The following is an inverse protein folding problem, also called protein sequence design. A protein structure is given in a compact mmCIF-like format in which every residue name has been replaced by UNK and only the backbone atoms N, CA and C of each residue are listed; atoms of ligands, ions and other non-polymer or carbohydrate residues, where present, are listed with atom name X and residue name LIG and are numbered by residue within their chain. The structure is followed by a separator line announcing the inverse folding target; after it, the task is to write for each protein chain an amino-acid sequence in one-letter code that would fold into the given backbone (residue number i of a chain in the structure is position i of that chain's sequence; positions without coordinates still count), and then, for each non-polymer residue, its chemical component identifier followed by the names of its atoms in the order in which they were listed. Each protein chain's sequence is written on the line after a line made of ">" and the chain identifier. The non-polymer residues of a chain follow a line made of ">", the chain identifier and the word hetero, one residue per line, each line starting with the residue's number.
data_IF_186475124781
#
_entry.id   IF_186475124781
#
_cell.length_a   1.000
_cell.length_b   1.000
_cell.length_c   1.000
_cell.angle_alpha   90.00
_cell.angle_beta   90.00
_cell.angle_gamma   90.00
#
_symmetry.space_group_name_H-M   'P 1'
#
loop_
_entity.id
_entity.type
_entity.pdbx_description
1 polymer ?
#
# COMPACT_ATOMS: atom_id res chain seq x y z
N UNK A 1 9.93 -10.37 8.84
CA UNK A 1 7.91 -10.99 9.85
C UNK A 1 8.38 -12.97 9.62
N UNK A 2 8.96 -13.33 8.74
CA UNK A 2 8.61 -14.77 8.74
C UNK A 2 9.91 -15.59 9.13
N UNK A 3 10.98 -15.02 9.46
CA UNK A 3 11.73 -15.75 10.13
C UNK A 3 11.70 -15.94 11.80
N UNK A 4 11.47 -14.90 12.54
CA UNK A 4 10.55 -14.87 13.69
C UNK A 4 9.11 -16.30 13.84
N UNK A 5 8.47 -16.50 13.09
CA UNK A 5 7.34 -17.18 13.05
C UNK A 5 7.81 -18.92 12.55
N UNK A 6 9.04 -19.09 11.14
CA UNK A 6 9.51 -20.18 11.10
C UNK A 6 10.37 -20.31 12.53
N UNK A 7 10.85 -19.87 13.47
CA UNK A 7 11.63 -20.08 14.65
C UNK A 7 10.34 -20.34 15.76
N UNK A 8 9.26 -20.12 15.89
CA UNK A 8 8.01 -20.50 16.52
C UNK A 8 7.78 -21.88 15.78
N UNK A 9 7.00 -21.83 14.64
CA UNK A 9 7.13 -23.18 14.23
C UNK A 9 7.84 -24.06 14.37
N UNK A 10 9.15 -23.87 14.54
CA UNK A 10 10.57 -25.03 14.82
C UNK A 10 10.11 -25.55 16.59
N UNK A 11 10.23 -24.51 17.09
CA UNK A 11 9.83 -24.43 18.82
C UNK A 11 8.58 -25.49 19.14
N UNK A 12 7.91 -25.33 18.02
CA UNK A 12 6.44 -25.86 18.69
C UNK A 12 6.48 -27.71 18.41
N UNK A 13 7.27 -27.74 17.48
CA UNK A 13 7.83 -29.20 17.01
C UNK A 13 9.30 -29.68 17.48
N UNK A 14 10.22 -28.78 17.95
CA UNK A 14 11.13 -28.74 18.58
C UNK A 14 11.62 -27.60 19.38
N UNK A 15 11.10 -28.42 20.60
CA UNK A 15 11.11 -27.13 21.77
C UNK A 15 12.44 -26.55 22.51
N UNK A 16 13.43 -27.59 22.47
CA UNK A 16 14.79 -27.26 22.72
C UNK A 16 15.84 -26.88 21.38
N UNK A 17 15.24 -26.57 20.33
CA UNK A 17 16.19 -25.92 19.40
C UNK A 17 17.90 -25.61 19.36
N UNK A 18 18.69 -26.03 18.97
CA UNK A 18 19.60 -25.82 19.10
C UNK A 18 19.86 -25.44 17.72
N UNK A 19 20.45 -23.96 17.82
CA UNK A 19 21.03 -23.54 16.45
C UNK A 19 22.45 -24.04 16.01
N UNK A 20 23.30 -24.57 17.23
CA UNK A 20 24.54 -24.83 16.84
C UNK A 20 24.66 -26.24 16.27
N UNK A 21 23.15 -27.06 16.69
CA UNK A 21 23.52 -28.71 16.33
C UNK A 21 23.45 -28.57 14.91
N UNK A 22 23.86 -29.03 14.32
CA UNK A 22 23.46 -29.53 12.80
C UNK A 22 22.61 -30.39 12.87
N UNK A 23 22.40 -31.20 13.34
CA UNK A 23 21.36 -32.26 13.52
C UNK A 23 19.74 -31.51 13.77
N UNK A 24 19.39 -30.47 14.78
CA UNK A 24 18.53 -29.90 14.82
C UNK A 24 18.47 -28.41 13.21
N UNK A 25 19.50 -27.99 13.37
CA UNK A 25 18.90 -27.12 12.08
C UNK A 25 18.53 -28.29 10.81
N UNK A 26 18.72 -29.79 10.18
CA UNK A 26 18.29 -30.41 9.69
C UNK A 26 16.93 -30.77 10.07
N UNK A 27 16.67 -31.07 10.86
CA UNK A 27 15.12 -31.02 11.34
C UNK A 27 14.76 -30.10 11.72
N UNK A 28 14.60 -28.97 11.57
CA UNK A 28 13.96 -27.38 11.33
C UNK A 28 13.67 -27.71 9.90
N UNK A 29 15.12 -27.29 9.05
CA UNK A 29 14.78 -26.94 7.89
C UNK A 29 13.41 -28.35 7.44
N UNK A 30 13.58 -29.60 7.54
CA UNK A 30 12.59 -30.41 7.40
C UNK A 30 10.94 -30.41 7.71
N UNK A 31 11.15 -29.80 8.99
CA UNK A 31 9.99 -29.10 10.09
C UNK A 31 8.89 -28.13 8.83
N UNK A 32 10.09 -27.30 8.44
CA UNK A 32 9.54 -26.17 7.74
C UNK A 32 9.71 -26.41 6.26
N UNK A 33 9.71 -27.18 5.89
CA UNK A 33 9.93 -27.60 4.46
C UNK A 33 8.41 -28.00 4.56
N UNK A 34 7.90 -29.00 5.10
CA UNK A 34 6.72 -29.80 5.61
C UNK A 34 5.21 -28.79 5.31
N UNK A 35 5.68 -28.07 6.24
CA UNK A 35 4.85 -26.80 7.00
C UNK A 35 4.18 -26.27 5.50
N UNK A 36 5.63 -25.58 4.98
CA UNK A 36 5.47 -24.89 3.79
C UNK A 36 4.23 -25.94 2.53
N UNK A 37 4.37 -26.99 2.53
CA UNK A 37 3.73 -27.72 1.55
C UNK A 37 2.11 -27.56 1.85
N UNK A 38 1.71 -27.23 3.45
CA UNK A 38 0.39 -27.19 3.85
C UNK A 38 0.20 -25.85 3.68
N UNK A 39 0.73 -24.86 3.98
CA UNK A 39 1.19 -23.38 4.37
C UNK A 39 1.76 -23.15 3.24
N UNK A 40 0.88 -21.60 2.46
CA UNK A 40 1.68 -21.24 1.53
C UNK A 40 2.15 -19.72 2.44
N UNK A 41 1.95 -19.18 3.14
CA UNK A 41 2.51 -18.09 4.20
C UNK A 41 4.05 -17.98 3.98
N UNK A 42 5.19 -18.39 3.55
CA UNK A 42 6.72 -18.35 3.50
C UNK A 42 6.66 -18.96 2.33
N UNK A 43 7.58 -18.41 1.84
CA UNK A 43 8.47 -19.30 0.72
C UNK A 43 9.75 -20.26 1.10
N UNK A 44 10.02 -21.09 -0.24
CA UNK A 44 11.41 -21.55 0.08
C UNK A 44 12.66 -20.67 0.60
N UNK A 45 13.01 -19.74 -0.09
CA UNK A 45 13.76 -18.78 0.02
C UNK A 45 14.11 -17.84 1.79
N UNK A 46 12.39 -18.13 2.23
CA UNK A 46 12.51 -17.27 3.87
C UNK A 46 13.70 -18.59 4.43
N UNK A 47 13.15 -19.97 4.30
CA UNK A 47 13.28 -20.72 5.27
C UNK A 47 15.03 -21.36 4.83
N UNK A 48 15.24 -20.95 3.80
CA UNK A 48 16.92 -20.96 3.33
C UNK A 48 17.75 -20.12 4.34
N UNK A 49 16.92 -18.41 4.39
CA UNK A 49 17.42 -17.70 4.69
C UNK A 49 17.41 -18.02 6.45
N UNK A 50 16.69 -18.38 6.73
CA UNK A 50 16.40 -18.81 8.41
C UNK A 50 17.51 -19.72 8.65
N UNK A 51 17.58 -20.72 8.41
CA UNK A 51 18.50 -21.88 8.12
C UNK A 51 19.87 -21.61 8.17
N UNK A 52 20.13 -20.36 7.11
CA UNK A 52 22.25 -19.80 6.93
C UNK A 52 21.95 -19.18 8.16
N UNK A 53 20.84 -18.14 8.75
CA UNK A 53 21.25 -17.18 9.64
C UNK A 53 21.46 -18.22 10.83
N UNK A 54 21.33 -19.16 11.27
CA UNK A 54 21.35 -20.14 12.35
C UNK A 54 22.28 -20.47 12.17
N UNK A 55 22.63 -21.12 11.03
CA UNK A 55 24.45 -21.97 10.83
C UNK A 55 25.01 -21.69 11.03
N UNK A 56 25.11 -19.89 10.70
CA UNK A 56 26.33 -18.33 10.63
C UNK A 56 26.52 -18.35 11.85
N UNK A 57 25.21 -18.48 12.64
CA UNK A 57 25.49 -17.47 14.10
C UNK A 57 25.43 -17.87 15.38
N UNK A 58 24.76 -19.72 15.16
CA UNK A 58 24.47 -20.57 16.28
C UNK A 58 22.78 -19.85 17.02
N UNK A 59 23.40 -20.00 18.60
CA UNK A 59 22.19 -19.09 19.19
C UNK A 59 22.28 -17.93 19.96
N UNK A 60 23.67 -16.99 19.18
CA UNK A 60 23.95 -16.05 19.68
C UNK A 60 22.96 -14.76 20.03
N UNK A 61 22.11 -15.11 19.11
CA UNK A 61 20.84 -14.05 19.48
C UNK A 61 19.80 -14.35 19.93
N UNK A 62 19.50 -15.72 20.76
CA UNK A 62 18.00 -16.26 21.41
C UNK A 62 17.50 -14.85 22.19
N UNK A 63 18.87 -14.42 22.65
CA UNK A 63 18.72 -13.08 24.12
C UNK A 63 17.38 -12.05 23.26
N UNK A 64 17.83 -11.47 22.46
CA UNK A 64 16.94 -10.68 21.36
C UNK A 64 15.39 -11.38 20.94
N UNK A 65 15.51 -12.54 20.99
CA UNK A 65 14.13 -13.07 20.11
C UNK A 65 13.25 -13.38 21.95
N UNK A 66 13.76 -13.40 23.18
CA UNK A 66 13.12 -13.39 24.02
C UNK A 66 12.72 -11.71 24.77
N UNK A 67 12.98 -10.62 24.31
CA UNK A 67 12.71 -9.76 24.83
C UNK A 67 11.14 -9.46 24.05
N UNK A 68 10.43 -9.41 25.23
CA UNK A 68 8.86 -9.36 24.35
C UNK A 68 8.32 -8.42 23.36
N UNK A 69 9.42 -6.92 24.05
CA UNK A 69 8.66 -5.48 23.07
C UNK A 69 9.38 -6.01 21.83
N UNK A 70 11.13 -6.56 21.47
CA UNK A 70 11.51 -6.65 19.98
C UNK A 70 10.79 -8.33 19.77
N UNK A 71 10.57 -8.88 20.44
CA UNK A 71 9.74 -10.29 19.98
C UNK A 71 8.54 -9.40 18.80
N UNK A 72 7.63 -8.71 19.82
CA UNK A 72 6.38 -8.52 19.27
C UNK A 72 6.88 -6.92 18.17
N UNK A 73 7.97 -6.35 18.16
CA UNK A 73 8.33 -5.88 16.92
C UNK A 73 8.08 -6.78 15.81
N UNK A 74 9.07 -7.82 15.88
CA UNK A 74 9.31 -8.68 14.69
C UNK A 74 8.68 -9.34 14.11
N UNK A 75 7.41 -9.48 14.71
CA UNK A 75 5.76 -10.42 14.04
C UNK A 75 5.23 -9.37 13.67
N UNK A 76 5.61 -8.01 13.81
CA UNK A 76 4.98 -7.01 12.83
C UNK A 76 3.36 -6.59 13.59
N UNK A 77 3.29 -6.66 14.87
CA UNK A 77 2.64 -6.32 16.03
C UNK A 77 2.64 -4.73 16.30
N UNK A 78 1.40 -3.90 16.08
CA UNK A 78 1.38 -2.74 16.93
C UNK A 78 0.97 -2.68 18.21
N UNK A 79 2.36 -2.05 18.87
CA UNK A 79 1.74 -1.92 20.35
C UNK A 79 2.41 -0.78 21.28
N UNK A 80 2.28 -0.50 22.34
CA UNK A 80 3.32 0.30 22.83
C UNK A 80 4.33 -0.23 23.70
N UNK A 81 5.74 0.12 23.38
CA UNK A 81 6.87 -0.50 24.18
C UNK A 81 6.23 -0.51 25.83
N UNK A 82 6.78 -1.26 26.33
CA UNK A 82 6.42 -2.06 27.50
C UNK A 82 8.08 -1.26 28.36
N UNK A 83 8.24 -0.30 28.62
CA UNK A 83 9.56 0.49 29.01
C UNK A 83 10.27 -0.06 30.44
N UNK A 84 9.18 -0.79 31.51
CA UNK A 84 9.51 -1.19 32.21
C UNK A 84 10.53 -2.81 32.14
N UNK A 85 10.38 -3.36 30.82
CA UNK A 85 10.96 -4.79 30.25
C UNK A 85 11.76 -4.83 29.75
N UNK A 86 12.51 -3.08 29.91
CA UNK A 86 13.51 -2.84 29.37
C UNK A 86 14.79 -3.68 29.80
N UNK A 87 15.54 -4.79 28.80
CA UNK A 87 16.53 -5.72 29.08
C UNK A 87 17.34 -4.69 28.43
N UNK A 88 18.28 -4.34 29.33
CA UNK A 88 19.91 -3.85 28.74
C UNK A 88 20.74 -5.06 28.14
N UNK A 89 20.75 -5.21 26.92
CA UNK A 89 22.03 -6.47 26.53
C UNK A 89 22.73 -5.97 26.73
N UNK A 90 23.81 -7.48 27.55
CA UNK A 90 24.79 -6.98 27.95
C UNK A 90 25.66 -7.24 26.16
N UNK A 91 26.73 -6.96 26.54
CA UNK A 91 27.51 -6.77 24.93
C UNK A 91 26.65 -6.28 23.22
N UNK A 92 25.36 -5.68 23.40
CA UNK A 92 25.01 -4.94 22.45
C UNK A 92 25.39 -4.21 21.38
N UNK A 93 26.85 -4.09 21.71
CA UNK A 93 27.68 -3.56 20.39
C UNK A 93 28.80 -4.44 19.81
N UNK A 94 28.15 -6.10 20.18
CA UNK A 94 29.04 -7.34 19.59
C UNK A 94 27.63 -7.66 18.54
N UNK A 95 26.36 -7.22 18.77
CA UNK A 95 25.23 -7.14 17.74
C UNK A 95 26.41 -7.55 16.29
N UNK A 96 25.87 -8.14 15.42
CA UNK A 96 26.85 -8.60 14.06
C UNK A 96 26.09 -7.57 13.11
N UNK A 97 26.88 -6.80 12.47
CA UNK A 97 25.86 -6.29 11.30
C UNK A 97 24.67 -7.37 10.75
N UNK A 98 25.30 -8.71 10.28
CA UNK A 98 24.01 -9.40 10.19
C UNK A 98 22.63 -9.30 11.00
N UNK A 99 22.77 -9.34 12.02
CA UNK A 99 21.09 -9.42 13.03
C UNK A 99 20.85 -8.09 12.38
N UNK A 100 20.98 -7.16 12.52
CA UNK A 100 20.52 -5.72 12.24
C UNK A 100 20.04 -5.83 10.47
N UNK A 101 21.00 -6.49 9.35
CA UNK A 101 20.09 -6.42 8.74
C UNK A 101 19.11 -7.23 8.63
N UNK A 102 18.93 -8.75 9.25
CA UNK A 102 18.05 -10.01 9.23
C UNK A 102 16.57 -8.87 10.06
N UNK A 103 17.23 -8.33 10.66
CA UNK A 103 15.88 -7.48 11.75
C UNK A 103 15.43 -5.97 10.64
N UNK A 104 16.40 -5.28 9.74
CA UNK A 104 16.17 -4.43 9.21
C UNK A 104 14.31 -4.27 8.61
N UNK A 105 14.25 -4.94 8.35
CA UNK A 105 12.40 -4.44 7.30
C UNK A 105 11.17 -5.34 8.96
N UNK A 106 11.16 -5.78 9.31
CA UNK A 106 10.87 -5.75 10.97
C UNK A 106 10.69 -4.50 11.58
N UNK A 107 11.98 -3.72 11.78
CA UNK A 107 12.00 -2.72 12.52
C UNK A 107 11.46 -1.38 11.55
N UNK A 108 11.81 -1.47 10.24
CA UNK A 108 11.34 -0.20 9.26
C UNK A 108 9.21 -0.44 9.48
N UNK A 109 8.83 -1.50 9.27
CA UNK A 109 7.66 -1.76 9.51
C UNK A 109 6.96 -1.20 10.96
N UNK A 110 8.23 -1.71 12.13
CA UNK A 110 7.21 -0.49 13.39
C UNK A 110 7.46 0.84 13.25
N UNK A 111 8.26 0.85 12.66
CA UNK A 111 8.48 2.46 12.57
C UNK A 111 7.44 3.13 12.08
N UNK A 112 7.35 2.35 10.26
CA UNK A 112 6.21 3.30 9.67
C UNK A 112 4.56 3.13 10.78
N UNK A 113 4.64 2.07 10.93
CA UNK A 113 3.25 1.82 12.22
C UNK A 113 3.05 3.18 13.13
N UNK A 114 4.10 3.50 13.51
CA UNK A 114 4.30 4.59 14.46
C UNK A 114 3.91 5.95 14.14
N UNK A 115 4.74 5.66 12.87
CA UNK A 115 4.47 7.40 12.44
C UNK A 115 2.94 7.92 11.70
N UNK A 116 2.36 6.67 11.05
CA UNK A 116 1.30 6.33 10.49
C UNK A 116 0.14 6.52 11.59
N UNK A 117 0.24 5.87 12.92
CA UNK A 117 -0.46 6.73 14.04
C UNK A 117 -0.09 7.34 14.85
N UNK A 118 0.72 8.33 14.54
CA UNK A 118 1.51 9.48 14.77
C UNK A 118 2.03 9.29 16.75
N UNK A 119 2.37 7.98 16.75
CA UNK A 119 2.58 7.93 18.57
C UNK A 119 4.18 8.26 18.25
N UNK A 120 4.54 9.57 18.34
CA UNK A 120 6.27 9.95 18.34
C UNK A 120 6.71 9.37 19.70
N UNK A 121 6.11 9.82 20.99
CA UNK A 121 6.47 9.19 22.06
C UNK A 121 6.69 7.73 21.75
N UNK A 122 6.15 6.70 21.25
CA UNK A 122 6.55 5.40 21.38
C UNK A 122 8.08 5.01 20.43
N UNK A 123 8.05 5.88 19.64
CA UNK A 123 8.95 5.65 18.54
C UNK A 123 9.96 6.25 19.32
N UNK A 124 9.86 7.24 20.43
CA UNK A 124 11.15 7.99 20.76
C UNK A 124 11.92 7.09 21.89
N UNK A 125 10.45 6.42 23.19
CA UNK A 125 11.07 5.03 23.85
C UNK A 125 12.07 4.40 22.75
N UNK A 126 11.28 3.72 21.76
CA UNK A 126 12.02 2.31 20.79
C UNK A 126 13.18 2.97 20.89
N UNK A 127 13.36 4.09 20.14
CA UNK A 127 14.86 4.72 19.40
C UNK A 127 15.46 4.47 21.01
N UNK A 128 14.99 5.17 21.95
CA UNK A 128 16.41 5.16 23.09
C UNK A 128 16.88 3.85 23.84
N UNK A 129 15.59 2.80 23.35
CA UNK A 129 15.98 1.53 24.17
C UNK A 129 16.66 0.50 23.52
N UNK A 130 16.00 0.92 22.11
CA UNK A 130 16.91 -0.29 21.44
C UNK A 130 17.83 0.29 19.91
N UNK A 131 18.46 1.08 20.07
CA UNK A 131 18.91 1.94 18.82
C UNK A 131 20.55 1.17 18.96
N UNK A 132 20.96 0.60 19.29
CA UNK A 132 22.24 -0.15 18.93
C UNK A 132 21.75 -1.86 18.12
N UNK A 133 20.51 -2.44 18.15
CA UNK A 133 19.74 -3.22 17.04
C UNK A 133 19.18 -2.38 16.01
N UNK A 134 19.43 -1.27 15.76
CA UNK A 134 18.55 -0.09 14.20
C UNK A 134 19.51 -0.09 13.20
N UNK A 135 19.90 -0.79 12.15
CA UNK A 135 20.43 -0.82 11.06
C UNK A 135 21.00 0.55 10.74
N UNK A 136 22.33 0.97 9.65
CA UNK A 136 22.60 2.14 9.89
C UNK A 136 21.56 2.96 8.22
N UNK A 137 20.93 2.00 7.74
CA UNK A 137 19.96 2.16 6.71
C UNK A 137 18.55 2.24 7.51
N UNK A 138 18.21 1.58 8.55
CA UNK A 138 16.88 2.22 9.12
C UNK A 138 17.10 3.08 10.05
N UNK A 139 18.30 3.73 9.88
CA UNK A 139 18.14 5.30 10.85
C UNK A 139 17.97 6.42 9.78
N UNK A 140 18.60 5.89 8.51
CA UNK A 140 18.65 6.59 8.09
C UNK A 140 17.20 6.81 6.77
N UNK A 141 16.78 5.99 6.75
CA UNK A 141 15.04 5.27 6.80
C UNK A 141 14.12 6.69 7.10
N UNK A 142 14.68 6.37 8.60
CA UNK A 142 14.12 7.39 9.78
C UNK A 142 13.99 8.37 9.92
N UNK A 143 15.04 9.35 9.46
CA UNK A 143 15.53 10.27 9.24
C UNK A 143 14.96 11.09 7.81
N UNK A 144 14.82 10.24 7.23
CA UNK A 144 14.06 10.99 5.58
C UNK A 144 13.01 11.29 6.28
N UNK A 145 12.13 10.13 6.43
CA UNK A 145 10.74 10.16 7.09
C UNK A 145 10.12 11.43 7.83
N UNK A 146 11.14 11.67 9.00
CA UNK A 146 11.27 12.60 9.48
C UNK A 146 11.65 14.43 9.04
N UNK A 147 12.29 14.42 8.36
CA UNK A 147 12.60 15.03 7.29
C UNK A 147 11.63 15.52 6.50
N UNK A 148 11.01 14.82 5.93
CA UNK A 148 9.71 15.11 5.21
C UNK A 148 8.82 15.28 5.95
N UNK A 149 8.83 14.83 7.37
CA UNK A 149 7.42 15.75 8.44
C UNK A 149 7.53 16.95 8.50
N UNK A 150 8.98 17.16 8.51
CA UNK A 150 9.68 18.75 9.50
C UNK A 150 8.96 19.72 7.55
N UNK A 151 9.22 19.13 6.48
CA UNK A 151 9.19 19.78 4.89
C UNK A 151 7.59 20.30 5.43
N UNK A 152 6.84 18.90 5.74
CA UNK A 152 5.40 18.98 5.82
C UNK A 152 5.19 20.13 6.89
N UNK A 153 5.41 20.12 8.13
CA UNK A 153 4.87 21.10 8.48
C UNK A 153 5.60 22.92 7.97
N UNK A 154 6.64 22.81 7.49
CA UNK A 154 6.56 24.32 6.83
C UNK A 154 5.87 24.49 6.02
N UNK A 155 5.27 24.11 4.98
CA UNK A 155 4.55 24.22 3.91
C UNK A 155 3.02 24.33 4.40
N UNK A 156 3.19 23.89 5.71
CA UNK A 156 1.36 24.19 6.05
C UNK A 156 1.82 25.86 6.98
N UNK A 157 2.49 25.85 7.25
CA UNK A 157 2.54 27.66 8.55
C UNK A 157 1.70 28.73 7.27
N UNK A 158 2.53 29.19 5.87
CA UNK A 158 1.67 29.83 5.61
C UNK A 158 0.32 29.51 4.94
N UNK A 159 -0.62 28.45 5.46
CA UNK A 159 -1.57 28.59 5.00
C UNK A 159 -2.74 28.52 5.86
N UNK A 160 -3.69 29.80 6.22
CA UNK A 160 -4.36 29.76 7.48
C UNK A 160 -5.60 28.92 7.16
N UNK A 161 -6.13 29.07 5.84
CA UNK A 161 -7.79 28.11 5.86
C UNK A 161 -7.25 26.65 5.90
N UNK A 162 -6.15 25.96 6.25
CA UNK A 162 -5.93 24.56 6.55
C UNK A 162 -5.92 24.03 7.79
N UNK A 163 -6.27 25.43 8.87
CA UNK A 163 -5.99 24.78 10.39
C UNK A 163 -6.93 24.07 10.66
N UNK A 164 -7.98 23.69 10.48
CA UNK A 164 -8.35 22.39 11.10
C UNK A 164 -8.45 20.51 9.99
N UNK A 165 -8.07 21.02 9.33
CA UNK A 165 -7.06 20.09 8.67
C UNK A 165 -5.51 19.66 8.61
N UNK A 166 -4.92 20.86 9.31
CA UNK A 166 -3.51 20.61 9.79
C UNK A 166 -4.22 20.23 11.53
N UNK A 167 -4.97 19.82 12.45
CA UNK A 167 -5.13 19.84 13.47
C UNK A 167 -5.13 18.34 13.44
N UNK A 168 -5.98 17.54 11.89
CA UNK A 168 -6.50 16.30 12.28
C UNK A 168 -5.32 15.64 11.64
N UNK A 169 -4.59 16.10 10.23
CA UNK A 169 -3.57 15.09 9.65
C UNK A 169 -2.17 15.57 9.70
N UNK A 170 -2.16 16.24 10.62
CA UNK A 170 -0.49 17.01 10.64
C UNK A 170 -0.06 16.85 12.41
N UNK A 171 -0.87 16.28 13.10
CA UNK A 171 -1.05 16.19 14.70
C UNK A 171 0.61 16.57 14.84
N UNK A 172 1.75 15.71 13.98
CA UNK A 172 3.31 15.40 14.61
C UNK A 172 3.65 17.48 14.55
N UNK A 173 3.25 18.01 14.12
CA UNK A 173 3.90 19.16 13.90
C UNK A 173 4.14 20.15 15.52
N UNK A 174 2.94 19.87 15.98
CA UNK A 174 2.49 20.10 17.70
C UNK A 174 2.94 19.41 18.88
N UNK A 175 3.63 18.08 18.21
CA UNK A 175 3.92 16.98 19.05
C UNK A 175 5.52 17.06 19.42
N UNK A 176 5.57 17.62 20.90
CA UNK A 176 6.91 17.69 21.96
C UNK A 176 8.00 16.53 21.49
N UNK A 177 7.28 15.22 21.43
CA UNK A 177 8.00 13.92 21.65
C UNK A 177 8.28 13.74 19.63
N UNK A 178 7.54 14.48 18.73
CA UNK A 178 8.22 14.63 17.38
C UNK A 178 9.49 15.04 17.48
N UNK A 179 9.70 16.45 18.13
CA UNK A 179 10.72 17.40 17.80
C UNK A 179 12.26 16.86 18.99
N UNK A 180 11.58 15.62 20.01
CA UNK A 180 12.57 15.58 20.89
C UNK A 180 13.49 14.38 20.17
N UNK A 181 12.32 13.72 19.87
CA UNK A 181 12.84 12.58 18.71
C UNK A 181 14.41 12.73 18.09
N UNK A 182 14.40 14.04 17.63
CA UNK A 182 15.03 14.70 16.22
C UNK A 182 16.55 14.90 16.80
N UNK A 183 16.57 15.25 18.42
CA UNK A 183 18.06 15.51 19.11
C UNK A 183 18.17 14.02 19.46
N UNK A 184 17.39 13.30 20.29
CA UNK A 184 17.68 12.18 20.42
C UNK A 184 18.26 11.12 19.45
N UNK A 185 18.41 11.50 17.57
CA UNK A 185 18.55 10.72 16.59
C UNK A 185 19.91 11.47 16.28
N UNK A 186 20.03 12.60 16.09
CA UNK A 186 20.95 13.49 15.57
C UNK A 186 20.63 14.82 15.33
N UNK A 187 20.77 15.93 16.52
CA UNK A 187 20.71 17.35 16.84
C UNK A 187 21.35 17.97 15.92
N UNK A 188 23.08 17.39 15.06
CA UNK A 188 23.32 18.58 14.58
C UNK A 188 22.67 18.54 13.22
N UNK A 189 22.17 17.16 12.61
CA UNK A 189 21.41 17.35 11.19
C UNK A 189 20.13 17.71 11.17
N UNK A 190 19.67 18.17 12.08
CA UNK A 190 18.22 18.66 12.37
C UNK A 190 18.25 19.77 12.44
N UNK A 191 19.21 20.37 13.10
CA UNK A 191 19.36 22.20 13.70
C UNK A 191 19.23 22.92 12.47
N UNK A 192 19.23 22.62 11.05
CA UNK A 192 18.72 23.60 9.93
C UNK A 192 17.54 23.95 9.78
N UNK A 193 16.93 22.58 9.85
CA UNK A 193 15.66 22.52 9.50
C UNK A 193 14.92 22.77 10.73
N UNK A 194 15.34 22.49 12.00
CA UNK A 194 14.61 23.06 12.58
C UNK A 194 14.94 24.81 13.06
N UNK A 195 15.58 25.46 12.69
CA UNK A 195 15.48 27.20 12.40
C UNK A 195 14.64 27.65 11.42
N UNK A 196 15.10 26.42 10.44
CA UNK A 196 13.82 27.23 9.24
C UNK A 196 12.13 27.04 9.86
N UNK A 197 11.81 26.34 10.09
CA UNK A 197 10.28 26.10 11.08
C UNK A 197 10.52 26.99 11.89
N UNK A 198 11.18 27.60 12.73
CA UNK A 198 11.35 28.55 13.83
C UNK A 198 11.18 30.16 12.75
N UNK A 199 11.72 30.24 11.87
CA UNK A 199 11.98 31.38 11.12
C UNK A 199 10.42 31.71 9.89
N UNK A 200 9.98 30.51 9.28
CA UNK A 200 8.80 30.65 8.96
C UNK A 200 7.77 31.23 9.69
N UNK A 201 7.70 30.04 11.08
CA UNK A 201 6.67 31.01 11.99
C UNK A 201 6.61 32.35 12.12
N UNK A 202 8.60 33.04 12.43
CA UNK A 202 8.08 34.53 13.12
C UNK A 202 8.14 35.08 11.58
N UNK A 203 8.00 34.76 10.35
CA UNK A 203 7.80 36.07 8.91
C UNK A 203 5.73 35.85 8.68
N UNK A 204 5.18 34.64 9.56
CA UNK A 204 3.55 34.58 9.69
C UNK A 204 3.22 34.74 10.52
N UNK A 205 4.10 35.87 11.95
CA UNK A 205 3.34 36.02 12.98
C UNK A 205 2.64 37.32 13.07
N UNK A 206 2.29 37.74 11.89
CA UNK A 206 1.40 38.92 11.80
C UNK A 206 0.28 38.96 11.35
N UNK A 207 -0.26 37.36 11.60
CA UNK A 207 -1.78 36.78 11.02
C UNK A 207 -2.94 36.97 12.10
N UNK A 208 -3.87 36.62 11.82
CA UNK A 208 -5.13 36.11 12.25
C UNK A 208 -5.03 35.61 13.83
N UNK A 209 -5.56 36.34 15.07
CA UNK A 209 -5.21 35.19 16.23
C UNK A 209 -5.19 33.93 16.60
N UNK A 210 -6.05 32.92 15.43
CA UNK A 210 -6.35 31.83 15.61
C UNK A 210 -5.05 30.96 15.33
N UNK A 211 -4.58 32.04 13.84
CA UNK A 211 -3.30 31.11 13.49
C UNK A 211 -2.08 31.47 14.63
N UNK A 212 -2.30 32.65 14.81
CA UNK A 212 -1.39 33.07 15.96
C UNK A 212 -1.26 31.68 17.06
N UNK A 213 -1.94 31.01 17.31
CA UNK A 213 -2.20 30.53 18.62
C UNK A 213 -2.21 29.40 18.01
N UNK A 214 -2.06 28.86 16.55
CA UNK A 214 -1.47 27.51 16.06
C UNK A 214 -0.27 27.87 16.29
N UNK A 215 0.36 28.40 15.58
CA UNK A 215 2.07 28.57 15.25
C UNK A 215 2.55 29.03 16.86
N UNK A 216 2.02 29.20 17.78
CA UNK A 216 2.43 29.05 19.11
C UNK A 216 2.81 27.66 19.73
N UNK A 217 1.48 26.66 19.45
CA UNK A 217 1.85 25.37 19.42
C UNK A 217 2.63 24.72 18.81
N UNK A 218 3.12 25.25 18.06
CA UNK A 218 4.49 24.63 16.99
C UNK A 218 5.45 25.08 17.78
N UNK A 219 5.58 25.97 17.91
CA UNK A 219 6.66 26.97 18.85
C UNK A 219 6.89 26.02 20.56
N UNK A 220 6.18 25.61 21.33
CA UNK A 220 6.10 24.93 22.25
C UNK A 220 6.33 24.06 22.16
N UNK A 221 6.34 23.06 21.04
CA UNK A 221 6.48 21.93 20.49
C UNK A 221 7.88 22.03 20.49
N UNK A 222 8.69 22.83 19.40
CA UNK A 222 10.06 23.01 18.84
C UNK A 222 10.84 23.21 20.31
N UNK A 223 10.27 24.08 21.29
CA UNK A 223 11.24 24.01 22.36
C UNK A 223 11.75 23.04 23.12
N UNK A 224 11.37 21.54 22.40
CA UNK A 224 11.36 20.24 23.30
C UNK A 224 12.48 19.69 21.89
N UNK A 225 13.14 20.09 21.11
CA UNK A 225 14.17 20.05 20.21
C UNK A 225 15.35 20.46 21.20
N UNK A 226 16.38 19.66 21.43
CA UNK A 226 17.43 19.95 22.09
C UNK A 226 18.53 20.71 21.05
N UNK A 227 18.74 21.57 20.36
CA UNK A 227 19.61 22.24 19.30
C UNK A 227 21.13 21.68 19.81
N UNK A 228 22.38 21.55 18.67
CA UNK A 228 23.56 21.41 19.05
C UNK A 228 24.18 22.05 18.76
N UNK A 229 23.81 23.59 18.80
CA UNK A 229 24.45 24.68 19.46
C UNK A 229 23.49 25.81 20.72
N UNK A 230 23.93 25.89 21.22
CA UNK A 230 23.28 26.43 22.64
C UNK A 230 22.70 28.39 22.16
N UNK A 231 23.51 28.87 20.94
CA UNK A 231 22.71 29.59 20.32
C UNK A 231 21.05 29.25 19.85
N UNK A 232 20.79 28.43 19.05
CA UNK A 232 19.59 27.75 18.51
C UNK A 232 19.04 27.04 19.91
N UNK A 233 19.29 26.34 20.78
CA UNK A 233 18.86 25.93 22.37
C UNK A 233 17.97 26.86 22.83
N UNK A 234 18.85 28.25 23.04
CA UNK A 234 18.24 29.64 23.39
C UNK A 234 17.45 29.84 22.37
N UNK A 235 17.35 30.32 21.62
CA UNK A 235 16.30 30.76 20.75
C UNK A 235 14.92 30.22 20.67
N UNK A 236 15.22 28.97 20.67
CA UNK A 236 13.86 27.46 20.67
C UNK A 236 13.14 27.38 22.25
N UNK A 237 13.65 27.57 23.04
CA UNK A 237 13.79 28.01 24.58
C UNK A 237 12.74 29.33 24.50
N UNK A 238 13.02 30.90 24.29
CA UNK A 238 12.64 31.81 24.29
C UNK A 238 11.39 31.53 23.79
N UNK A 239 11.27 30.97 22.05
CA UNK A 239 10.31 31.61 21.46
C UNK A 239 9.31 30.39 21.59
N UNK A 240 9.12 29.61 22.47
CA UNK A 240 9.14 28.21 22.94
C UNK A 240 7.66 28.95 24.02
N UNK A 241 8.56 30.15 24.95
CA UNK A 241 7.80 30.73 26.05
C UNK A 241 6.65 32.41 25.23
N UNK A 242 7.25 32.87 24.33
CA UNK A 242 6.19 33.31 23.19
C UNK A 242 5.34 33.00 22.55
N UNK A 243 5.72 31.61 21.91
CA UNK A 243 4.71 30.56 21.48
C UNK A 243 3.45 30.22 22.71
N UNK A 244 3.70 29.57 23.86
CA UNK A 244 2.89 29.62 25.03
C UNK A 244 2.09 30.75 25.84
N UNK A 245 2.57 32.40 25.44
CA UNK A 245 1.93 33.21 25.65
C UNK A 245 0.78 33.64 24.33
N UNK A 246 1.16 33.59 23.09
CA UNK A 246 0.26 33.21 21.95
C UNK A 246 -1.08 32.66 22.15
N UNK A 247 -0.72 30.98 22.76
CA UNK A 247 -1.84 30.27 23.64
C UNK A 247 -2.76 30.97 24.29
N UNK A 248 -1.99 31.16 24.99
CA UNK A 248 -3.17 32.12 26.11
C UNK A 248 -3.91 33.31 26.18
N UNK A 249 -2.92 34.25 25.18
CA UNK A 249 -3.87 35.21 24.69
C UNK A 249 -4.45 35.27 23.81
N UNK A 250 -5.20 33.98 22.88
CA UNK A 250 -6.26 33.33 22.84
C UNK A 250 -7.06 32.71 23.45
N UNK A 251 -7.07 32.63 24.31
CA UNK A 251 -8.29 31.36 25.01
C UNK A 251 -9.79 31.70 25.16
N UNK A 252 -10.49 30.59 24.85
CA UNK A 252 -9.66 29.23 24.50
C UNK A 252 -10.92 29.45 23.26
N UNK A 253 -10.13 28.74 21.85
CA UNK A 253 -11.08 28.35 20.86
C UNK A 253 -11.49 26.55 20.99
N UNK A 254 -11.43 26.43 22.16
CA UNK A 254 -12.14 24.67 22.37
C UNK A 254 -13.55 25.23 23.58
N UNK A 255 -14.20 25.61 22.97
CA UNK A 255 -15.49 25.61 24.17
C UNK A 255 -15.70 23.87 24.49
N UNK A 256 -15.64 23.49 26.05
CA UNK A 256 -15.72 21.75 25.95
C UNK A 256 -16.38 21.23 25.02
N UNK A 257 -16.87 21.51 24.07
CA UNK A 257 -18.07 21.04 22.92
C UNK A 257 -17.24 20.98 21.90
N UNK A 258 -16.25 21.75 21.83
CA UNK A 258 -15.29 21.58 20.46
C UNK A 258 -14.88 20.58 19.52
N UNK A 259 -14.26 19.79 20.51
CA UNK A 259 -13.97 18.42 20.51
C UNK A 259 -15.23 17.51 19.59
N UNK A 260 -16.23 17.26 20.93
CA UNK A 260 -17.33 17.17 20.37
C UNK A 260 -17.96 17.86 19.25
N UNK A 261 -18.45 18.78 19.16
CA UNK A 261 -18.75 18.94 17.92
C UNK A 261 -17.87 18.63 16.74
N UNK A 262 -16.59 18.87 16.41
CA UNK A 262 -15.93 18.93 15.51
C UNK A 262 -16.18 16.50 15.19
N UNK A 263 -15.93 15.60 16.38
CA UNK A 263 -16.58 14.52 16.19
C UNK A 263 -18.42 14.74 15.78
N UNK A 264 -19.14 15.21 16.06
CA UNK A 264 -19.98 15.51 15.66
C UNK A 264 -20.15 15.70 14.26
N UNK A 265 -19.42 16.89 14.02
CA UNK A 265 -19.26 17.43 12.17
C UNK A 265 -18.52 16.40 11.77
N UNK A 266 -17.51 15.92 12.19
CA UNK A 266 -16.86 14.44 10.89
C UNK A 266 -17.66 13.35 11.38
N UNK A 267 -18.82 12.69 12.31
CA UNK A 267 -19.93 11.71 12.07
C UNK A 267 -20.87 12.28 11.44
N UNK A 268 -21.15 13.59 11.37
CA UNK A 268 -21.66 14.02 10.18
C UNK A 268 -20.91 14.24 8.72
N UNK A 269 -20.66 14.52 8.60
CA UNK A 269 -19.30 14.48 7.25
C UNK A 269 -19.09 12.97 6.80
N UNK A 270 -18.80 11.78 7.96
CA UNK A 270 -18.39 10.47 8.04
C UNK A 270 -20.07 9.72 7.23
N UNK A 271 -21.23 10.17 7.79
CA UNK A 271 -22.48 9.94 7.39
C UNK A 271 -23.35 10.45 6.49
N UNK A 272 -22.73 11.53 6.17
CA UNK A 272 -23.19 12.07 5.00
C UNK A 272 -22.15 11.81 3.68
N UNK A 273 -20.80 11.48 3.70
CA UNK A 273 -20.18 10.93 2.70
C UNK A 273 -20.15 9.44 2.90
N UNK A 274 -20.73 8.29 3.67
CA UNK A 274 -21.70 7.24 3.87
C UNK A 274 -22.74 7.28 2.89
N UNK A 275 -23.55 8.23 3.30
CA UNK A 275 -24.80 8.39 2.24
C UNK A 275 -25.08 9.24 1.23
N UNK A 276 -23.54 9.92 0.63
CA UNK A 276 -23.00 10.44 -0.62
C UNK A 276 -22.63 9.19 -1.45
N UNK A 277 -21.90 8.38 -0.38
CA UNK A 277 -21.66 6.86 -1.06
C UNK A 277 -22.55 5.79 -1.37
N UNK A 278 -23.26 6.03 -0.41
CA UNK A 278 -24.66 5.40 -0.95
C UNK A 278 -26.01 5.36 -1.65
N UNK A 279 -25.68 6.96 -2.20
CA UNK A 279 -26.93 7.51 -3.27
C UNK A 279 -26.07 7.30 -4.28
N UNK A 280 -24.45 7.30 -4.15
CA UNK A 280 -23.82 7.28 -5.58
C UNK A 280 -23.81 5.87 -5.48
N UNK A 281 -23.66 4.99 -4.46
CA UNK A 281 -23.70 3.37 -4.61
C UNK A 281 -25.25 2.56 -5.51
N UNK A 282 -26.27 3.47 -5.13
CA UNK A 282 -27.79 3.36 -5.77
C UNK A 282 -27.76 3.58 -6.98
N UNK A 283 -27.09 5.07 -7.17
CA UNK A 283 -26.68 5.77 -8.80
C UNK A 283 -26.22 4.82 -9.99
N UNK A 284 -24.81 4.71 -9.51
CA UNK A 284 -24.21 3.87 -10.10
C UNK A 284 -24.37 2.44 -10.37
N UNK A 285 -25.51 1.91 -9.49
CA UNK A 285 -26.25 0.60 -9.31
C UNK A 285 -27.28 0.75 -10.62
N UNK A 286 -28.18 2.17 -10.68
CA UNK A 286 -29.13 2.02 -11.79
C UNK A 286 -28.57 2.66 -13.21
N UNK A 287 -27.58 3.11 -12.75
CA UNK A 287 -26.41 3.47 -14.60
C UNK A 287 -25.96 2.28 -15.23
N UNK A 288 -25.32 1.66 -14.21
CA UNK A 288 -24.44 0.42 -14.88
C UNK A 288 -25.56 -0.97 -14.96
N UNK A 289 -27.08 -0.67 -14.54
CA UNK A 289 -28.02 -1.33 -15.00
C UNK A 289 -28.12 -0.97 -16.19
N UNK A 290 -28.40 0.18 -16.78
CA UNK A 290 -29.12 0.74 -18.02
C UNK A 290 -27.91 0.74 -19.13
N UNK A 291 -26.48 0.71 -18.63
CA UNK A 291 -25.71 0.76 -19.77
C UNK A 291 -25.40 -0.63 -19.85
N UNK A 292 -25.53 -1.97 -18.87
CA UNK A 292 -25.65 -2.92 -19.43
C UNK A 292 -27.04 -3.54 -20.22
N UNK A 293 -27.90 -2.59 -20.02
CA UNK A 293 -29.08 -3.01 -20.76
C UNK A 293 -28.75 -2.36 -22.40
N UNK A 294 -28.23 -1.21 -22.05
CA UNK A 294 -28.01 0.11 -23.39
C UNK A 294 -26.68 -1.62 -24.40
N UNK A 295 -25.88 -1.79 -23.65
CA UNK A 295 -24.47 -2.57 -24.04
C UNK A 295 -25.27 -3.64 -24.84
N UNK A 296 -26.34 -4.57 -24.04
CA UNK A 296 -26.75 -5.70 -24.41
C UNK A 296 -27.54 -5.43 -25.96
N UNK A 297 -28.32 -4.59 -25.83
CA UNK A 297 -29.52 -4.13 -26.95
C UNK A 297 -28.56 -3.82 -28.25
N UNK A 298 -27.35 -2.91 -28.02
CA UNK A 298 -26.64 -2.45 -29.55
C UNK A 298 -25.72 -3.88 -29.85
N UNK A 299 -24.69 -4.68 -28.55
CA UNK A 299 -24.54 -5.75 -29.25
C UNK A 299 -25.71 -6.68 -29.73
N UNK A 300 -26.87 -6.75 -29.53
CA UNK A 300 -27.64 -7.63 -30.26
C UNK A 300 -28.36 -7.13 -31.38
N UNK A 301 -28.56 -5.90 -31.86
CA UNK A 301 -29.32 -5.13 -32.51
C UNK A 301 -27.80 -5.35 -34.07
N UNK A 302 -26.54 -4.57 -33.78
CA UNK A 302 -25.52 -4.65 -34.41
C UNK A 302 -25.19 -6.15 -35.10
N UNK A 303 -25.32 -7.56 -34.47
CA UNK A 303 -24.67 -8.66 -35.96
C UNK A 303 -26.53 -8.76 -36.23
N UNK A 304 -27.37 -8.79 -35.65
CA UNK A 304 -28.87 -8.82 -36.81
C UNK A 304 -29.19 -8.10 -37.33
N UNK A 305 -28.90 -6.76 -37.36
CA UNK A 305 -28.25 -5.74 -38.56
C UNK A 305 -27.62 -6.50 -39.78
N UNK A 306 -26.26 -6.63 -39.40
CA UNK A 306 -24.89 -7.50 -40.33
C UNK A 306 -25.75 -8.82 -40.56
N UNK A 307 -26.21 -9.31 -39.99
CA UNK A 307 -26.85 -10.75 -40.60
C UNK A 307 -28.41 -10.44 -41.75
N UNK A 308 -28.40 -9.44 -41.23
CA UNK A 308 -29.60 -8.96 -42.53
C UNK A 308 -29.12 -7.99 -43.90
N UNK A 309 -27.83 -7.18 -43.50
CA UNK A 309 -26.60 -6.90 -44.58
C UNK A 309 -26.36 -8.05 -45.33
N UNK A 310 -25.69 -8.78 -44.87
CA UNK A 310 -24.83 -9.95 -45.25
C UNK A 310 -25.55 -10.86 -45.87
N UNK A 311 -26.77 -10.93 -45.84
CA UNK A 311 -27.96 -11.97 -47.02
C UNK A 311 -28.16 -10.94 -48.19
N UNK A 312 -26.97 -9.74 -48.59
CA UNK A 312 -27.34 -8.79 -49.71
C UNK A 312 -25.95 -8.54 -49.85
N UNK A 313 -25.02 -8.22 -49.34
CA UNK A 313 -23.80 -7.51 -49.70
C UNK A 313 -22.82 -8.08 -50.29
N UNK A 314 -21.64 -7.83 -51.31
CA UNK A 314 -20.42 -7.99 -51.87
C UNK A 314 -19.32 -8.79 -50.82
N UNK A 315 -18.60 -9.87 -51.27
CA UNK A 315 -17.88 -10.86 -50.90
C UNK A 315 -16.38 -10.24 -50.22
N UNK A 316 -16.27 -8.90 -50.61
CA UNK A 316 -14.98 -8.32 -50.40
C UNK A 316 -15.38 -7.51 -49.17
N UNK A 317 -16.79 -7.14 -48.80
CA UNK A 317 -16.79 -5.78 -47.62
C UNK A 317 -17.24 -7.06 -46.94
N UNK A 318 -17.46 -7.82 -46.81
CA UNK A 318 -18.01 -9.28 -45.84
C UNK A 318 -16.09 -9.53 -45.09
N UNK A 319 -15.43 -9.90 -46.30
CA UNK A 319 -14.50 -10.66 -45.69
C UNK A 319 -13.61 -9.58 -45.07
N UNK A 320 -13.37 -7.86 -44.94
CA UNK A 320 -13.08 -6.69 -44.70
C UNK A 320 -13.67 -6.26 -42.87
N UNK A 321 -15.03 -6.66 -42.91
CA UNK A 321 -15.93 -6.26 -41.95
C UNK A 321 -15.19 -7.19 -40.37
N UNK A 322 -15.20 -8.68 -41.35
CA UNK A 322 -15.13 -9.75 -40.40
C UNK A 322 -13.68 -10.04 -40.13
N UNK A 323 -12.84 -9.35 -40.75
CA UNK A 323 -11.24 -9.28 -40.24
C UNK A 323 -11.42 -7.84 -38.58
N UNK A 324 -11.91 -6.98 -38.86
CA UNK A 324 -12.11 -5.92 -38.01
C UNK A 324 -13.07 -6.50 -36.93
N UNK A 325 -13.93 -7.54 -36.96
CA UNK A 325 -14.58 -7.80 -35.91
C UNK A 325 -13.45 -9.34 -35.04
N UNK A 326 -13.14 -9.68 -35.76
CA UNK A 326 -12.12 -10.31 -34.74
C UNK A 326 -10.99 -9.46 -34.58
N UNK A 327 -10.57 -8.70 -35.12
CA UNK A 327 -9.30 -7.59 -33.76
C UNK A 327 -10.35 -7.17 -32.86
N UNK A 328 -11.23 -6.77 -33.14
CA UNK A 328 -12.25 -6.23 -31.83
C UNK A 328 -12.39 -6.99 -30.91
N UNK A 329 -12.73 -8.21 -31.04
CA UNK A 329 -12.47 -9.57 -30.42
C UNK A 329 -11.84 -9.70 -29.47
N UNK A 330 -10.42 -9.94 -30.20
CA UNK A 330 -9.12 -10.11 -29.34
C UNK A 330 -9.01 -8.84 -28.09
N UNK A 331 -9.31 -7.98 -28.68
CA UNK A 331 -8.97 -6.55 -28.29
C UNK A 331 -10.29 -6.71 -26.61
N UNK A 332 -11.29 -6.96 -26.86
CA UNK A 332 -12.20 -7.24 -25.54
C UNK A 332 -11.80 -8.70 -25.40
N UNK A 333 -11.94 -9.15 -25.33
CA UNK A 333 -11.36 -10.18 -25.06
C UNK A 333 -10.08 -10.33 -23.49
N UNK A 334 -8.94 -9.93 -24.20
CA UNK A 334 -7.70 -9.58 -23.70
C UNK A 334 -8.26 -8.52 -22.09
N UNK A 335 -9.08 -7.64 -22.60
CA UNK A 335 -9.67 -6.42 -21.96
C UNK A 335 -10.60 -7.16 -20.64
N UNK A 336 -11.40 -8.08 -20.79
CA UNK A 336 -12.32 -8.76 -20.57
C UNK A 336 -11.31 -9.39 -19.37
N UNK A 337 -10.25 -10.73 -19.46
CA UNK A 337 -9.66 -11.38 -18.86
C UNK A 337 -8.87 -10.41 -18.13
N UNK A 338 -7.92 -9.57 -18.44
CA UNK A 338 -7.14 -8.39 -17.41
C UNK A 338 -8.17 -7.85 -16.48
N UNK A 339 -9.44 -7.60 -16.85
CA UNK A 339 -10.28 -7.30 -15.71
C UNK A 339 -11.26 -8.38 -14.59
N UNK A 340 -10.89 -9.64 -15.41
CA UNK A 340 -11.60 -10.82 -14.25
C UNK A 340 -10.63 -11.17 -13.75
N UNK A 341 -9.27 -11.14 -13.71
CA UNK A 341 -8.43 -11.92 -12.85
C UNK A 341 -8.09 -10.97 -11.35
N UNK A 342 -8.35 -9.40 -12.12
CA UNK A 342 -7.89 -8.48 -11.17
C UNK A 342 -9.14 -8.28 -9.95
N UNK A 343 -10.25 -8.78 -10.63
CA UNK A 343 -11.71 -8.84 -9.78
C UNK A 343 -12.07 -9.67 -8.59
N UNK A 344 -11.70 -11.01 -9.30
CA UNK A 344 -11.81 -11.78 -9.02
C UNK A 344 -11.35 -13.01 -8.19
N UNK A 345 -9.88 -12.65 -6.98
CA UNK A 345 -8.80 -13.19 -6.77
C UNK A 345 -8.90 -14.10 -5.38
N UNK A 346 -10.04 -13.42 -5.14
CA UNK A 346 -9.86 -13.84 -3.73
C UNK A 346 -11.09 -14.64 -3.38
N UNK A 347 -11.13 -15.94 -3.03
CA UNK A 347 -12.10 -16.83 -2.89
C UNK A 347 -13.44 -16.76 -2.01
N UNK A 348 -13.04 -16.11 -0.99
CA UNK A 348 -14.55 -15.96 -0.06
C UNK A 348 -15.27 -14.60 -0.70
N UNK A 349 -16.22 -15.25 -1.62
CA UNK A 349 -16.45 -14.35 -2.06
C UNK A 349 -18.40 -14.15 -1.77
N UNK A 350 -19.27 -12.93 -1.87
CA UNK A 350 -20.66 -13.18 -1.88
C UNK A 350 -21.32 -13.46 -2.64
N UNK A 351 -23.06 -13.88 -2.22
CA UNK A 351 -23.49 -14.34 -3.81
C UNK A 351 -23.76 -13.72 -4.37
N UNK A 352 -24.27 -12.54 -4.40
CA UNK A 352 -24.18 -11.41 -5.42
C UNK A 352 -22.63 -11.40 -6.36
N UNK A 353 -21.47 -11.88 -5.86
CA UNK A 353 -19.93 -11.71 -6.68
C UNK A 353 -19.86 -12.83 -7.41
N UNK A 354 -20.63 -14.20 -6.85
CA UNK A 354 -20.98 -15.41 -7.60
C UNK A 354 -22.09 -15.26 -9.11
N UNK A 355 -23.20 -14.37 -8.39
CA UNK A 355 -23.87 -13.86 -9.89
C UNK A 355 -22.89 -13.38 -10.97
N UNK A 356 -21.99 -11.82 -10.38
CA UNK A 356 -21.17 -11.33 -11.53
C UNK A 356 -20.25 -12.70 -11.76
N UNK A 357 -19.79 -13.54 -11.23
CA UNK A 357 -18.84 -14.16 -12.09
C UNK A 357 -19.32 -15.37 -12.62
N UNK A 358 -20.77 -15.16 -12.78
CA UNK A 358 -21.60 -16.55 -13.58
C UNK A 358 -21.62 -15.86 -14.74
N UNK A 359 -22.30 -14.49 -14.64
CA UNK A 359 -22.70 -13.40 -15.51
C UNK A 359 -21.19 -13.54 -17.00
N UNK A 360 -20.18 -13.01 -16.42
CA UNK A 360 -19.07 -13.20 -17.41
C UNK A 360 -18.64 -14.38 -17.46
N UNK A 361 -18.58 -15.71 -17.38
CA UNK A 361 -18.36 -16.75 -17.85
C UNK A 361 -19.56 -17.02 -19.12
N UNK A 362 -20.89 -16.59 -18.61
CA UNK A 362 -21.51 -16.57 -19.48
C UNK A 362 -21.82 -15.67 -20.88
N UNK A 363 -21.15 -14.92 -20.71
CA UNK A 363 -20.35 -13.65 -21.73
C UNK A 363 -19.55 -14.14 -22.62
N UNK A 364 -18.55 -14.57 -21.87
CA UNK A 364 -17.55 -15.35 -22.47
C UNK A 364 -17.80 -16.41 -23.31
N UNK A 365 -18.45 -17.21 -22.91
CA UNK A 365 -19.40 -18.53 -24.02
C UNK A 365 -20.16 -18.16 -24.69
N UNK A 366 -20.42 -16.82 -24.62
CA UNK A 366 -21.41 -16.57 -26.25
C UNK A 366 -20.76 -16.03 -26.56
N UNK A 367 -19.63 -15.33 -26.08
CA UNK A 367 -18.54 -14.98 -27.28
C UNK A 367 -17.85 -15.92 -28.17
N UNK A 368 -17.34 -17.01 -27.58
CA UNK A 368 -17.37 -18.43 -28.49
C UNK A 368 -18.25 -18.70 -29.32
N UNK A 369 -19.62 -19.30 -28.77
CA UNK A 369 -20.46 -19.42 -30.09
C UNK A 369 -20.72 -18.55 -30.77
N UNK A 370 -20.48 -17.22 -30.89
CA UNK A 370 -20.59 -16.22 -32.07
C UNK A 370 -19.41 -16.44 -32.42
N UNK A 371 -18.46 -16.51 -32.17
CA UNK A 371 -16.91 -16.76 -33.36
C UNK A 371 -17.49 -18.04 -34.04
N UNK A 372 -17.57 -19.31 -33.43
CA UNK A 372 -18.07 -20.02 -34.10
C UNK A 372 -18.91 -20.38 -34.96
N UNK A 373 -20.36 -19.37 -34.89
CA UNK A 373 -21.34 -18.99 -35.35
C UNK A 373 -20.46 -18.42 -37.00
N UNK A 374 -19.59 -17.20 -36.57
CA UNK A 374 -18.83 -16.77 -37.67
C UNK A 374 -17.43 -17.34 -38.12
N UNK A 375 -16.92 -18.35 -38.23
CA UNK A 375 -16.32 -19.48 -38.53
C UNK A 375 -17.30 -20.37 -39.36
N UNK A 376 -18.47 -20.67 -39.06
CA UNK A 376 -19.25 -21.55 -39.96
C UNK A 376 -19.46 -20.77 -41.43
N UNK A 377 -19.97 -19.41 -40.52
CA UNK A 377 -20.41 -18.65 -42.14
C UNK A 377 -19.23 -18.20 -42.82
N UNK A 378 -18.06 -17.78 -42.65
CA UNK A 378 -16.87 -17.89 -42.93
C UNK A 378 -16.59 -19.05 -44.24
N UNK A 379 -16.59 -20.61 -43.24
CA UNK A 379 -16.68 -21.81 -43.99
C UNK A 379 -17.22 -21.73 -45.40
N UNK A 380 -19.07 -21.45 -45.05
CA UNK A 380 -19.57 -21.81 -46.13
C UNK A 380 -19.78 -20.60 -46.93
N UNK A 381 -19.03 -19.83 -47.05
CA UNK A 381 -18.66 -18.23 -48.03
C UNK A 381 -17.86 -18.38 -48.45
N UNK A 382 -16.81 -19.66 -47.81
CA UNK A 382 -15.66 -19.61 -49.02
C UNK A 382 -16.07 -21.21 -49.86
N UNK A 383 -16.79 -21.54 -49.36
CA UNK A 383 -17.05 -22.96 -50.13
C UNK A 383 -17.82 -22.84 -51.33
N UNK A 384 -18.70 -21.23 -50.69
CA UNK A 384 -19.84 -21.16 -52.48
C UNK A 384 -18.36 -19.96 -53.24
N UNK A 385 -17.51 -19.08 -52.45
CA UNK A 385 -16.71 -18.80 -53.57
C UNK A 385 -15.53 -19.77 -54.34
N UNK A 386 -15.31 -20.90 -53.58
CA UNK A 386 -14.72 -22.28 -54.47
C UNK A 386 -15.52 -22.46 -55.10
N UNK A 387 -16.61 -22.66 -55.37
CA UNK A 387 -17.76 -22.70 -57.00
C UNK A 387 -18.04 -21.32 -57.44
N UNK A 388 -17.75 -20.08 -57.24
CA UNK A 388 -17.98 -19.27 -57.81
C UNK A 388 -17.40 -18.17 -58.79
N UNK A 389 -15.94 -18.39 -57.78
CA UNK A 389 -14.61 -18.06 -58.01
C UNK A 389 -13.44 -18.19 -57.69
N UNK A 390 -13.39 -19.42 -58.35
CA UNK A 390 -11.78 -20.88 -57.53
C UNK A 390 -10.17 -19.45 -57.14
N UNK A 391 -10.24 -18.86 -58.29
CA UNK A 391 -8.61 -17.94 -57.62
C UNK A 391 -8.58 -17.41 -56.63
N UNK A 392 -9.83 -16.49 -56.19
CA UNK A 392 -9.39 -16.23 -54.85
C UNK A 392 -9.83 -17.27 -53.25
N UNK A 393 -10.66 -17.94 -53.84
CA UNK A 393 -11.32 -19.03 -52.98
C UNK A 393 -9.89 -19.62 -52.45
N UNK A 394 -9.19 -20.02 -53.12
CA UNK A 394 -7.42 -20.61 -52.75
C UNK A 394 -6.83 -19.07 -52.34
N UNK A 395 -6.72 -18.09 -52.74
CA UNK A 395 -5.71 -16.86 -51.89
C UNK A 395 -5.98 -16.78 -50.94
N UNK A 396 -7.55 -16.72 -50.32
CA UNK A 396 -8.61 -16.61 -49.04
C UNK A 396 -8.13 -17.74 -47.79
N UNK A 397 -8.68 -19.12 -48.44
CA UNK A 397 -8.39 -20.11 -47.29
C UNK A 397 -6.28 -20.16 -47.56
N UNK A 398 -5.53 -20.02 -48.14
CA UNK A 398 -4.31 -20.42 -48.25
C UNK A 398 -3.33 -19.21 -47.53
N UNK A 399 -3.60 -17.95 -48.01
CA UNK A 399 -3.20 -16.67 -47.45
C UNK A 399 -3.07 -15.75 -46.30
N UNK A 400 -4.47 -16.21 -46.17
CA UNK A 400 -5.35 -15.51 -44.57
C UNK A 400 -4.24 -15.77 -43.74
N UNK A 401 -4.51 -17.42 -43.68
CA UNK A 401 -3.87 -18.15 -42.29
C UNK A 401 -2.52 -17.71 -42.26
N UNK A 402 -1.96 -17.49 -43.11
CA UNK A 402 -0.46 -17.15 -42.80
C UNK A 402 -0.31 -16.19 -42.68
N UNK A 403 -0.77 -15.13 -42.95
CA UNK A 403 -1.03 -13.24 -42.32
C UNK A 403 -1.39 -13.64 -41.20
N UNK A 404 -2.41 -14.01 -40.66
CA UNK A 404 -2.64 -14.13 -39.43
C UNK A 404 -1.43 -14.67 -38.45
N UNK A 405 -1.02 -15.83 -38.97
CA UNK A 405 -0.15 -16.55 -38.51
C UNK A 405 1.44 -15.39 -37.90
N UNK A 406 1.53 -14.91 -39.00
CA UNK A 406 2.58 -13.93 -38.90
C UNK A 406 2.65 -12.68 -38.02
N UNK A 407 1.29 -12.16 -37.89
CA UNK A 407 0.82 -10.91 -37.00
C UNK A 407 0.96 -11.43 -35.73
N UNK A 408 0.28 -12.48 -35.41
CA UNK A 408 0.08 -13.27 -34.11
C UNK A 408 1.51 -13.48 -33.54
N UNK A 409 2.44 -13.53 -34.71
CA UNK A 409 4.32 -13.91 -33.82
C UNK A 409 4.46 -12.55 -33.46
N UNK A 410 3.97 -11.18 -33.76
CA UNK A 410 4.51 -10.29 -33.19
C UNK A 410 3.99 -9.44 -31.87
N UNK A 411 2.52 -10.36 -31.16
CA UNK A 411 2.28 -10.08 -30.12
C UNK A 411 2.43 -11.06 -29.01
N UNK A 412 3.59 -12.13 -29.40
CA UNK A 412 4.06 -13.10 -28.39
C UNK A 412 5.44 -12.47 -27.66
#
# INVERSE_FOLDING_TARGET
>A
MINLKLLDLVKETLPNFDGENSSDLIKAEKILKARQKIDSEFSWNDIENFISFFKENGNKFNILFEDENLFSIFKGEYFNINSSHNIVFPNIMQITPEFRTFCEEPIKNYIQLNIQNNNWENLRIFYKNYFPIISPLTKEFLIDQISQKNKLVRLVIPEPNHYSYLLTHYKHGINPHFYALQSDIDSSYFSDEILDINNDISKHQKTVPLLKAFLGRILVALGHFDGYTEELRRILKKNSRIGADWIVEGAPFFPKNFEKDLEKTNEKITNSVIDFRSKIAKQRKKDNVLQWIATFFVYYTIPIALLGMLLKINIYIFSTVLIVEIIIFFIANKKMEKQYERRFENNNTSALEKFKKFGYKLQRVQLYVFLAVMCIAVIIGLIIAWKTVPIIGILLTIGLPFVIRKELKKYK
#
